data_IF_477257120986
#
_entry.id   IF_477257120986
#
_cell.length_a   1.000
_cell.length_b   1.000
_cell.length_c   1.000
_cell.angle_alpha   90.00
_cell.angle_beta   90.00
_cell.angle_gamma   90.00
#
_symmetry.space_group_name_H-M   'P 1'
#
loop_
_entity.id
_entity.type
_entity.pdbx_description
1 polymer ?
#
# COMPACT_ATOMS: atom_id res chain seq x y z
N UNK A 1 20.10 1.00 11.09
CA UNK A 1 19.07 0.14 11.15
C UNK A 1 17.54 1.40 10.52
N UNK A 2 16.89 0.42 9.87
CA UNK A 2 15.59 1.25 9.53
C UNK A 2 14.41 1.07 11.22
N UNK A 3 14.01 2.14 11.40
CA UNK A 3 13.13 2.20 12.76
C UNK A 3 11.52 1.52 12.40
N UNK A 4 11.23 0.34 13.21
CA UNK A 4 9.98 0.45 13.38
C UNK A 4 8.95 1.07 12.59
N UNK A 5 7.66 1.34 12.61
CA UNK A 5 6.50 1.96 11.89
C UNK A 5 5.57 1.73 12.35
N UNK A 6 3.98 2.09 12.73
CA UNK A 6 2.97 1.54 12.74
C UNK A 6 2.55 0.66 11.96
N UNK A 7 3.24 0.55 10.83
CA UNK A 7 2.69 -0.63 9.79
C UNK A 7 3.15 -1.96 9.59
N UNK A 8 4.46 -1.92 11.01
CA UNK A 8 4.99 -3.23 11.33
C UNK A 8 4.51 -3.50 12.54
N UNK A 9 4.07 -2.25 13.19
CA UNK A 9 2.77 -3.00 14.41
C UNK A 9 1.42 -3.57 13.53
N UNK A 10 1.10 -3.22 12.81
CA UNK A 10 -0.57 -3.68 11.66
C UNK A 10 -0.11 -4.92 11.45
N UNK A 11 1.15 -5.37 10.59
CA UNK A 11 1.68 -6.60 10.23
C UNK A 11 1.62 -7.60 11.31
N UNK A 12 1.97 -7.04 12.40
CA UNK A 12 2.03 -7.84 13.78
C UNK A 12 0.65 -7.90 14.43
N UNK A 13 -0.18 -7.30 13.97
CA UNK A 13 -1.38 -7.33 15.03
C UNK A 13 -1.61 -6.63 16.43
N UNK A 14 -0.31 -5.67 16.59
CA UNK A 14 -0.51 -5.45 17.70
C UNK A 14 -1.39 -4.09 17.90
N UNK A 15 -1.71 -3.59 16.92
CA UNK A 15 -2.97 -1.98 16.79
C UNK A 15 -3.80 -3.18 15.88
N UNK A 16 -4.88 -2.05 16.18
CA UNK A 16 -6.24 -2.57 15.47
C UNK A 16 -6.34 -2.27 14.09
N UNK A 17 -6.45 -2.64 12.85
CA UNK A 17 -6.69 -2.42 11.83
C UNK A 17 -7.25 -2.88 10.79
N UNK A 18 -8.00 -3.00 9.49
CA UNK A 18 -9.27 -3.58 8.85
C UNK A 18 -8.35 -4.30 8.00
N UNK A 19 -7.83 -5.17 8.30
CA UNK A 19 -6.56 -6.10 7.36
C UNK A 19 -8.01 -6.93 6.34
N UNK A 20 -7.45 -6.90 4.99
CA UNK A 20 -8.31 -7.37 3.79
C UNK A 20 -7.36 -8.51 3.75
N UNK A 21 -6.00 -8.43 3.53
CA UNK A 21 -5.12 -9.43 3.13
C UNK A 21 -3.93 -9.53 3.97
N UNK A 22 -3.49 -10.93 4.17
CA UNK A 22 -2.37 -10.76 4.64
C UNK A 22 -1.86 -12.41 4.19
N UNK A 23 -0.66 -12.73 3.83
CA UNK A 23 -0.12 -13.61 3.89
C UNK A 23 1.76 -13.63 4.40
N UNK A 24 2.45 -14.55 4.09
CA UNK A 24 3.99 -14.58 4.61
C UNK A 24 4.36 -13.03 3.58
N UNK A 25 4.36 -12.93 2.45
CA UNK A 25 4.70 -11.46 2.03
C UNK A 25 4.49 -10.19 2.26
N UNK A 26 3.24 -9.89 2.04
CA UNK A 26 2.00 -8.31 2.16
C UNK A 26 1.04 -8.92 2.88
N UNK A 27 1.00 -7.82 3.36
CA UNK A 27 -0.42 -7.18 4.25
C UNK A 27 -1.22 -5.95 3.73
N UNK A 28 -2.59 -5.93 3.42
CA UNK A 28 -3.32 -5.06 3.07
C UNK A 28 -4.36 -5.10 3.98
N UNK A 29 -4.62 -3.52 4.35
CA UNK A 29 -5.59 -2.96 5.39
C UNK A 29 -6.20 -1.76 4.36
N UNK A 30 -7.58 -1.46 4.64
CA UNK A 30 -7.85 0.38 4.73
C UNK A 30 -7.17 1.37 5.52
N UNK A 31 -6.83 2.09 4.80
CA UNK A 31 -6.34 3.43 5.32
C UNK A 31 -7.63 3.75 6.01
N UNK A 32 -7.10 4.35 7.83
CA UNK A 32 -8.23 4.95 8.90
C UNK A 32 -8.78 6.62 8.04
N UNK A 33 -8.00 7.34 7.61
CA UNK A 33 -7.90 8.35 6.61
C UNK A 33 -8.17 8.62 4.95
N UNK A 34 -9.58 7.77 4.80
CA UNK A 34 -9.14 7.81 3.15
C UNK A 34 -9.33 8.98 2.23
N UNK A 35 -8.67 8.72 0.89
CA UNK A 35 -8.75 10.16 0.28
C UNK A 35 -9.43 9.62 -1.10
N UNK A 36 -10.35 8.46 -1.10
CA UNK A 36 -10.86 7.97 -2.29
C UNK A 36 -11.65 7.29 -1.67
N UNK A 37 -13.57 6.75 -2.04
CA UNK A 37 -14.16 6.17 -1.70
C UNK A 37 -13.67 4.69 -1.17
N UNK A 38 -12.62 4.23 -2.12
CA UNK A 38 -11.70 2.79 -1.82
C UNK A 38 -10.43 3.38 -1.85
N UNK A 39 -9.58 3.07 -0.47
CA UNK A 39 -8.50 3.73 -0.56
C UNK A 39 -7.85 2.22 0.85
N UNK A 40 -6.84 1.55 -0.06
CA UNK A 40 -6.34 0.47 0.56
C UNK A 40 -5.00 0.61 0.36
N UNK A 41 -4.23 0.23 1.44
CA UNK A 41 -2.85 0.33 1.67
C UNK A 41 -2.33 -0.96 1.81
N UNK A 42 -1.15 -1.31 0.57
CA UNK A 42 -0.63 -2.94 0.64
C UNK A 42 0.84 -3.05 1.01
N UNK A 43 1.48 -3.54 1.73
CA UNK A 43 2.72 -2.96 2.50
C UNK A 43 3.21 -4.71 2.38
N UNK A 44 4.70 -4.75 1.95
CA UNK A 44 5.52 -5.94 1.99
C UNK A 44 5.80 -6.01 3.56
N UNK A 45 6.03 -7.31 3.98
CA UNK A 45 6.17 -8.03 5.62
C UNK A 45 7.35 -7.22 6.21
N UNK A 46 8.42 -7.19 5.33
CA UNK A 46 9.39 -7.00 5.64
C UNK A 46 9.68 -5.12 5.31
N UNK A 47 10.54 -4.96 6.18
CA UNK A 47 10.62 -3.22 6.36
C UNK A 47 11.85 -3.26 5.08
N UNK A 48 11.04 -2.31 4.62
CA UNK A 48 11.53 -1.33 3.79
C UNK A 48 11.62 0.17 3.60
N UNK A 49 12.35 0.78 4.08
CA UNK A 49 11.69 2.30 4.31
C UNK A 49 11.65 3.12 2.81
N UNK A 50 12.46 3.15 1.89
CA UNK A 50 11.85 3.86 0.92
C UNK A 50 12.22 2.96 -0.39
N UNK A 51 11.54 3.17 -1.30
CA UNK A 51 11.92 2.25 -3.33
C UNK A 51 13.21 2.64 -3.01
N UNK A 52 14.16 3.01 -2.30
CA UNK A 52 15.47 3.74 -3.00
C UNK A 52 16.63 2.24 -2.23
N UNK A 53 15.61 2.41 -1.04
CA UNK A 53 16.26 1.17 -0.57
C UNK A 53 16.01 -0.87 -0.72
N UNK A 54 15.26 -0.29 -1.86
CA UNK A 54 14.80 -2.24 -2.51
C UNK A 54 15.85 -2.88 -2.91
N UNK A 55 15.58 -3.87 -2.57
CA UNK A 55 16.90 -5.28 -3.09
C UNK A 55 16.50 -5.98 -4.15
N UNK A 56 17.13 -6.93 -4.98
CA UNK A 56 16.31 -7.89 -5.68
C UNK A 56 15.91 -9.10 -4.88
N UNK A 57 16.42 -9.02 -3.36
CA UNK A 57 15.33 -10.17 -2.34
C UNK A 57 14.67 -10.06 -2.36
N UNK A 58 13.86 -8.62 -2.59
CA UNK A 58 12.64 -7.72 -2.09
C UNK A 58 11.49 -7.75 -3.53
N UNK A 59 11.99 -8.41 -4.80
CA UNK A 59 11.27 -8.73 -5.94
C UNK A 59 9.78 -9.56 -5.57
N UNK A 60 10.17 -10.61 -4.78
CA UNK A 60 9.08 -11.39 -5.03
C UNK A 60 7.95 -10.70 -3.86
N UNK A 61 8.24 -9.85 -3.41
CA UNK A 61 7.23 -9.27 -2.33
C UNK A 61 6.71 -8.02 -2.77
N UNK A 62 7.41 -7.50 -3.57
CA UNK A 62 6.95 -6.60 -4.17
C UNK A 62 5.87 -6.47 -5.62
N UNK A 63 6.52 -7.64 -6.15
CA UNK A 63 5.36 -8.87 -7.47
C UNK A 63 4.04 -8.84 -6.79
N UNK A 64 3.98 -9.82 -5.49
CA UNK A 64 3.01 -10.06 -4.56
C UNK A 64 2.11 -8.70 -4.35
N UNK A 65 2.93 -7.10 -3.82
CA UNK A 65 1.74 -6.40 -3.70
C UNK A 65 0.96 -6.41 -5.24
N UNK A 66 1.26 -6.29 -6.23
CA UNK A 66 0.81 -5.85 -6.99
C UNK A 66 -0.46 -6.98 -7.70
N UNK A 67 -0.06 -8.15 -7.28
CA UNK A 67 -1.16 -9.65 -7.36
C UNK A 67 -2.54 -9.34 -6.31
N UNK A 68 -1.83 -8.90 -5.39
CA UNK A 68 -2.97 -8.26 -4.49
C UNK A 68 -3.57 -7.29 -4.52
N UNK A 69 -2.94 -6.35 -4.80
CA UNK A 69 -3.81 -4.97 -5.66
C UNK A 69 -4.47 -5.29 -6.42
N UNK A 70 -4.37 -5.98 -7.25
CA UNK A 70 -5.25 -6.65 -8.75
C UNK A 70 -6.93 -7.57 -8.06
N UNK A 71 -6.48 -8.38 -7.20
CA UNK A 71 -7.34 -9.42 -6.59
C UNK A 71 -8.43 -8.11 -5.75
N UNK A 72 -7.95 -7.32 -4.85
CA UNK A 72 -8.39 -6.14 -4.09
C UNK A 72 -9.23 -5.34 -4.80
N UNK A 73 -9.05 -4.74 -6.09
CA UNK A 73 -9.79 -3.84 -6.80
C UNK A 73 -10.84 -4.44 -7.41
N UNK A 74 -10.57 -5.94 -7.61
CA UNK A 74 -11.73 -6.88 -8.49
C UNK A 74 -12.79 -6.84 -7.26
N UNK A 75 -12.10 -7.30 -5.76
CA UNK A 75 -13.27 -7.92 -4.85
C UNK A 75 -14.04 -6.29 -4.65
N UNK A 76 -13.31 -4.74 -4.64
CA UNK A 76 -13.84 -3.82 -4.38
C UNK A 76 -14.87 -3.53 -5.37
N UNK A 77 -15.05 -3.94 -6.46
CA UNK A 77 -15.99 -3.84 -7.50
C UNK A 77 -15.08 -2.46 -8.48
N UNK A 78 -14.21 -1.95 -8.52
CA UNK A 78 -13.72 -0.83 -9.00
C UNK A 78 -12.72 -1.46 -10.07
N UNK A 79 -12.32 -2.78 -10.25
CA UNK A 79 -11.58 -2.92 -11.58
C UNK A 79 -12.12 -2.56 -12.59
N UNK A 80 -13.48 -2.91 -13.35
CA UNK A 80 -13.53 -2.24 -14.15
C UNK A 80 -13.47 -0.71 -14.87
N UNK A 81 -14.01 0.15 -14.14
CA UNK A 81 -13.77 1.81 -14.01
C UNK A 81 -12.75 2.23 -13.94
N UNK A 82 -11.72 1.71 -13.03
CA UNK A 82 -10.70 1.67 -12.97
C UNK A 82 -9.87 2.30 -11.69
N UNK A 83 -8.20 1.98 -11.41
CA UNK A 83 -8.13 2.75 -9.68
C UNK A 83 -6.62 2.82 -10.15
N UNK A 84 -6.01 3.77 -9.14
CA UNK A 84 -4.81 4.02 -8.98
C UNK A 84 -4.14 3.58 -8.39
N UNK A 85 -2.67 3.14 -8.44
CA UNK A 85 -1.42 2.54 -7.79
C UNK A 85 -0.88 3.76 -7.53
N UNK A 86 -0.26 4.17 -6.02
CA UNK A 86 0.59 5.06 -5.82
C UNK A 86 1.52 4.57 -5.12
N UNK A 87 2.99 5.06 -5.07
CA UNK A 87 3.76 4.66 -4.23
C UNK A 87 4.87 6.01 -3.83
N UNK A 88 4.90 6.44 -2.92
CA UNK A 88 5.42 7.86 -2.70
C UNK A 88 7.15 7.27 -2.19
N UNK A 89 7.90 8.26 -2.83
CA UNK A 89 9.41 7.97 -1.91
C UNK A 89 9.78 9.56 -1.79
N UNK A 90 10.18 9.45 0.03
CA UNK A 90 10.89 10.67 0.18
C UNK A 90 9.78 11.58 0.51
N UNK A 91 10.86 12.92 1.02
CA UNK A 91 9.69 14.08 0.96
C UNK A 91 9.15 14.74 -0.05
N UNK A 92 9.80 15.08 -1.66
CA UNK A 92 8.92 15.44 -2.54
C UNK A 92 8.27 14.63 -3.47
N UNK A 93 8.28 13.15 -2.64
CA UNK A 93 6.68 12.10 -2.94
C UNK A 93 5.51 12.41 -2.25
N UNK A 94 6.28 12.72 -0.90
CA UNK A 94 4.70 13.04 0.20
C UNK A 94 4.81 11.73 0.60
N UNK A 95 5.92 11.20 1.00
CA UNK A 95 6.11 9.44 1.81
C UNK A 95 5.77 10.37 3.45
N UNK A 96 4.77 10.05 3.93
CA UNK A 96 4.73 10.35 5.47
C UNK A 96 5.08 8.63 6.15
N UNK A 97 4.65 7.54 5.81
CA UNK A 97 5.71 6.21 6.67
C UNK A 97 6.46 6.05 6.17
N UNK A 98 7.90 5.67 6.61
CA UNK A 98 9.16 5.03 5.81
C UNK A 98 8.93 3.52 6.35
N UNK A 99 8.04 2.94 5.36
CA UNK A 99 7.94 1.02 5.38
C UNK A 99 7.07 1.27 4.15
N UNK A 100 7.70 1.30 3.21
CA UNK A 100 7.33 1.36 1.48
C UNK A 100 5.49 0.97 1.66
N UNK A 101 4.42 1.63 0.66
CA UNK A 101 2.98 1.01 0.74
C UNK A 101 2.49 1.66 -0.64
N UNK A 102 2.11 0.80 -0.81
CA UNK A 102 1.27 1.38 -2.13
C UNK A 102 0.03 1.57 -2.07
N UNK A 103 -0.30 2.74 -1.98
CA UNK A 103 -1.93 2.75 -2.38
C UNK A 103 -2.69 2.20 -3.68
N UNK A 104 -3.96 1.91 -3.09
CA UNK A 104 -4.93 1.41 -4.15
C UNK A 104 -5.77 2.43 -4.02
N UNK A 105 -6.53 3.37 -4.93
CA UNK A 105 -7.24 4.35 -4.66
C UNK A 105 -8.13 4.28 -6.02
N UNK A 106 -9.36 4.55 -5.50
CA UNK A 106 -10.59 4.08 -6.63
C UNK A 106 -12.24 4.29 -6.23
N UNK A 107 -12.47 3.82 -6.74
CA UNK A 107 -14.28 4.01 -6.06
C UNK A 107 -14.80 5.35 -7.24
N UNK A 108 -14.22 6.22 -7.70
CA UNK A 108 -14.23 7.58 -8.25
C UNK A 108 -13.31 7.94 -9.09
N UNK A 109 -14.00 9.16 -10.04
CA UNK A 109 -12.90 9.44 -11.07
C UNK A 109 -12.01 10.28 -9.98
N UNK A 110 -10.61 10.16 -10.13
CA UNK A 110 -9.19 10.54 -9.14
C UNK A 110 -8.80 11.54 -9.82
N UNK A 111 -8.99 12.40 -11.22
CA UNK A 111 -8.65 13.61 -11.64
C UNK A 111 -7.11 13.36 -12.01
N UNK A 112 -6.60 14.49 -12.64
CA UNK A 112 -5.34 14.37 -13.31
C UNK A 112 -4.16 14.02 -12.71
N UNK A 113 -3.25 13.23 -12.95
CA UNK A 113 -1.96 12.50 -12.17
C UNK A 113 -1.62 12.92 -11.41
N UNK A 114 -1.31 14.63 -11.35
CA UNK A 114 -0.87 15.28 -9.97
C UNK A 114 -1.98 16.25 -9.66
N UNK A 115 -2.68 16.28 -8.44
CA UNK A 115 -3.26 16.97 -8.01
C UNK A 115 -2.77 18.20 -7.32
N UNK A 116 -2.07 19.35 -8.15
CA UNK A 116 -1.64 20.19 -7.61
C UNK A 116 -2.54 21.51 -6.61
#
# INVERSE_FOLDING_TARGET
MAQETIFSKIIRKEIPADILYQDDLVTAFRDIQPKAKTHILIVPNVLIPTVNDVEPDHELALGRMFTVARKLASDAGIAEDGYRLIMNCNRHGGQEVYHIHLHLVGGEPLGPLLSL
#
